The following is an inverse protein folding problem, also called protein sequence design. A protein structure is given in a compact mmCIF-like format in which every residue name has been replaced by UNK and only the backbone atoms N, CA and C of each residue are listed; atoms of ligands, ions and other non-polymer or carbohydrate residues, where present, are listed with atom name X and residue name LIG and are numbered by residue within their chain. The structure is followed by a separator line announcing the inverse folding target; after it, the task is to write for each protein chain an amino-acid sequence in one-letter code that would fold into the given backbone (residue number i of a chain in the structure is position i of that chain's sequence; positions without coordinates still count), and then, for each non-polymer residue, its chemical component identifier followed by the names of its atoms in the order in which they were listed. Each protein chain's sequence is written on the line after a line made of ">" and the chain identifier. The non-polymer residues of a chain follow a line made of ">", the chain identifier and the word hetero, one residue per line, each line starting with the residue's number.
data_IF_005574902118
#
_entry.id   IF_005574902118
#
_cell.length_a   1.000
_cell.length_b   1.000
_cell.length_c   1.000
_cell.angle_alpha   90.00
_cell.angle_beta   90.00
_cell.angle_gamma   90.00
#
_symmetry.space_group_name_H-M   'P 1'
#
loop_
_entity.id
_entity.type
_entity.pdbx_description
1 polymer ?
#
# COMPACT_ATOMS: atom_id res chain seq x y z
N UNK A 1 -5.88 -27.69 8.20
CA UNK A 1 -5.68 -26.74 7.19
C UNK A 1 -4.13 -26.03 7.31
N UNK A 2 -3.00 -26.74 6.33
CA UNK A 2 -1.70 -25.99 6.51
C UNK A 2 -2.05 -24.47 6.54
N UNK A 3 -1.62 -23.84 7.55
CA UNK A 3 -1.24 -21.91 7.46
C UNK A 3 -0.60 -21.63 5.73
N UNK A 4 -1.44 -20.72 5.13
CA UNK A 4 -0.59 -20.51 4.39
C UNK A 4 0.61 -19.16 4.54
N UNK A 5 1.73 -19.35 3.62
CA UNK A 5 3.27 -19.41 4.46
C UNK A 5 3.67 -18.29 2.65
N UNK A 6 4.15 -17.24 2.93
CA UNK A 6 5.15 -16.27 2.23
C UNK A 6 6.34 -17.10 1.29
N UNK A 7 6.56 -17.54 0.39
CA UNK A 7 7.38 -18.69 -0.36
C UNK A 7 8.95 -17.78 0.48
N UNK A 8 8.84 -16.63 -0.01
CA UNK A 8 10.26 -15.81 0.14
C UNK A 8 10.04 -14.67 1.48
N UNK A 9 11.09 -14.60 2.59
CA UNK A 9 10.81 -13.42 3.23
C UNK A 9 12.09 -12.54 3.05
N UNK A 10 12.34 -11.06 2.91
CA UNK A 10 13.19 -10.60 2.57
C UNK A 10 13.33 -9.42 3.86
N UNK A 11 14.63 -9.00 4.24
CA UNK A 11 15.07 -8.02 5.12
C UNK A 11 16.22 -6.71 5.05
N UNK A 12 15.84 -5.85 5.48
CA UNK A 12 16.69 -4.95 5.30
C UNK A 12 17.79 -5.12 6.71
N UNK A 13 18.43 -4.33 6.79
CA UNK A 13 20.11 -4.42 7.77
C UNK A 13 19.70 -3.67 9.40
N UNK A 14 20.20 -2.45 8.27
CA UNK A 14 20.03 -1.29 9.52
C UNK A 14 18.82 -1.05 9.61
N UNK A 15 18.45 -0.98 10.94
CA UNK A 15 17.05 0.12 11.77
C UNK A 15 16.54 -1.56 11.65
N UNK A 16 16.79 -2.43 10.67
CA UNK A 16 15.55 -3.80 10.94
C UNK A 16 16.28 -5.18 11.16
N UNK A 17 17.00 -5.68 10.77
CA UNK A 17 17.96 -6.78 11.65
C UNK A 17 18.86 -6.51 13.12
N UNK A 18 19.37 -5.15 12.77
CA UNK A 18 20.02 -4.32 14.21
C UNK A 18 19.31 -2.92 14.35
N UNK A 19 20.04 -2.60 15.14
CA UNK A 19 19.78 -1.03 15.62
C UNK A 19 21.54 -0.27 15.44
N UNK A 20 21.43 0.88 14.71
CA UNK A 20 22.06 1.81 14.55
C UNK A 20 22.69 1.29 13.04
N UNK A 21 23.82 2.16 12.49
CA UNK A 21 24.19 1.77 11.01
C UNK A 21 25.24 1.16 10.77
N UNK A 22 25.43 0.08 10.54
CA UNK A 22 26.82 -0.11 10.19
C UNK A 22 28.00 0.13 8.97
N UNK A 23 28.25 1.30 9.71
CA UNK A 23 28.46 2.50 8.65
C UNK A 23 30.62 2.37 8.33
N UNK A 24 30.49 1.61 7.40
CA UNK A 24 32.10 1.87 6.83
C UNK A 24 33.50 2.82 7.14
N UNK A 25 32.50 4.27 7.26
CA UNK A 25 33.17 5.33 7.56
C UNK A 25 33.74 5.25 9.10
N UNK A 26 33.10 4.55 9.92
CA UNK A 26 32.68 4.36 11.42
C UNK A 26 33.59 3.01 11.58
N UNK A 27 33.17 2.09 11.22
CA UNK A 27 34.17 0.86 11.58
C UNK A 27 35.15 0.33 11.17
N UNK A 28 36.11 -0.02 11.68
CA UNK A 28 37.42 -0.47 10.78
C UNK A 28 37.62 -1.10 10.23
N UNK A 29 36.64 -1.71 9.46
CA UNK A 29 36.14 -3.40 8.30
C UNK A 29 36.27 -3.92 8.81
N UNK A 30 35.40 -5.22 8.19
CA UNK A 30 35.38 -6.50 8.69
C UNK A 30 36.09 -7.34 9.66
N UNK A 31 37.29 -7.23 9.14
CA UNK A 31 38.25 -8.00 10.36
C UNK A 31 38.57 -7.37 11.89
N UNK A 32 38.03 -6.13 12.02
CA UNK A 32 37.79 -5.72 13.26
C UNK A 32 36.46 -6.04 14.36
N UNK A 33 35.17 -6.86 13.54
CA UNK A 33 34.52 -6.80 14.16
C UNK A 33 34.53 -7.88 14.88
N UNK A 34 33.72 -7.76 16.13
CA UNK A 34 33.59 -9.27 17.33
C UNK A 34 32.47 -8.77 17.65
N UNK A 35 31.86 -10.16 17.79
CA UNK A 35 30.51 -10.46 18.78
C UNK A 35 30.62 -10.39 20.00
N UNK A 36 29.58 -9.44 20.99
CA UNK A 36 30.34 -9.07 22.04
C UNK A 36 28.40 -9.27 22.55
N UNK A 37 28.10 -10.03 23.87
CA UNK A 37 27.19 -10.15 24.77
C UNK A 37 26.84 -9.20 25.95
N UNK A 38 26.27 -8.46 26.00
CA UNK A 38 26.06 -7.36 27.07
C UNK A 38 25.62 -7.69 28.47
N UNK A 39 25.68 -7.59 29.51
CA UNK A 39 25.34 -7.81 30.73
C UNK A 39 23.97 -8.09 30.82
N UNK A 40 23.17 -7.13 30.29
CA UNK A 40 21.39 -7.06 30.20
C UNK A 40 21.09 -8.12 28.71
N UNK A 41 21.58 -9.04 28.12
CA UNK A 41 21.46 -10.04 27.44
C UNK A 41 21.40 -9.22 25.94
N UNK A 42 21.79 -8.37 25.78
CA UNK A 42 21.70 -8.07 24.28
C UNK A 42 22.71 -8.32 23.42
N UNK A 43 22.55 -8.69 22.22
CA UNK A 43 23.39 -9.25 21.81
C UNK A 43 24.40 -7.80 20.49
N UNK A 44 25.28 -8.15 20.32
CA UNK A 44 26.32 -6.96 19.63
C UNK A 44 27.12 -7.11 19.12
N UNK A 45 27.25 -6.17 17.74
CA UNK A 45 28.72 -6.23 16.59
C UNK A 45 29.39 -5.40 17.16
N UNK A 46 30.23 -4.95 17.81
CA UNK A 46 31.60 -4.09 18.07
C UNK A 46 32.53 -3.94 17.39
N UNK A 47 33.11 -2.77 16.92
CA UNK A 47 34.32 -2.77 16.47
C UNK A 47 35.54 -2.87 17.77
N UNK A 48 36.36 -4.02 17.36
CA UNK A 48 37.79 -4.02 18.30
C UNK A 48 38.25 -3.44 19.07
N UNK A 49 38.52 -2.09 17.90
CA UNK A 49 39.63 -0.54 18.13
C UNK A 49 38.40 0.48 19.32
N UNK A 50 37.42 0.68 18.77
CA UNK A 50 36.50 0.73 19.45
C UNK A 50 35.10 0.62 19.94
N UNK A 51 35.44 -0.15 20.92
CA UNK A 51 33.62 -0.80 21.57
C UNK A 51 32.59 0.38 21.48
N UNK A 52 32.91 1.54 21.77
CA UNK A 52 31.05 2.87 21.46
C UNK A 52 30.57 2.21 19.66
N UNK A 53 31.71 1.75 19.17
CA UNK A 53 31.00 1.68 17.89
C UNK A 53 30.43 0.39 17.59
N UNK A 54 29.39 -0.11 17.56
CA UNK A 54 28.22 -1.37 17.81
C UNK A 54 27.21 -1.09 17.38
N UNK A 55 26.59 -2.17 16.72
CA UNK A 55 25.38 -2.61 16.04
C UNK A 55 24.70 -3.06 17.67
N UNK A 56 23.53 -3.28 17.69
CA UNK A 56 22.96 -4.36 18.54
C UNK A 56 21.69 -5.08 17.66
N UNK A 57 22.06 -6.12 17.88
CA UNK A 57 20.57 -7.11 16.78
C UNK A 57 19.52 -7.23 17.89
N UNK A 58 18.65 -7.34 17.24
CA UNK A 58 17.48 -7.79 17.29
C UNK A 58 17.85 -8.84 18.14
N UNK A 59 16.68 -8.97 19.44
CA UNK A 59 16.79 -10.35 20.31
C UNK A 59 15.68 -11.25 19.91
N UNK A 60 14.97 -11.11 18.87
CA UNK A 60 14.38 -12.02 18.14
C UNK A 60 14.61 -12.29 16.99
N UNK A 61 15.80 -12.28 15.75
CA UNK A 61 16.55 -12.44 14.66
C UNK A 61 16.50 -13.72 14.34
N UNK A 62 17.42 -14.37 15.92
CA UNK A 62 17.61 -15.74 15.50
C UNK A 62 16.51 -16.32 15.56
N UNK A 63 15.49 -16.33 16.47
CA UNK A 63 14.21 -16.94 16.50
C UNK A 63 13.15 -16.91 15.14
N UNK A 64 13.01 -15.91 14.24
CA UNK A 64 12.75 -15.61 13.24
C UNK A 64 12.74 -16.48 12.31
N UNK A 65 14.55 -16.52 12.41
CA UNK A 65 15.31 -16.96 11.28
C UNK A 65 15.29 -18.47 11.15
N UNK A 66 14.97 -19.06 12.73
CA UNK A 66 14.59 -20.47 13.24
C UNK A 66 13.34 -20.90 12.24
N UNK A 67 12.42 -19.94 12.54
CA UNK A 67 11.11 -20.42 11.91
C UNK A 67 10.66 -20.73 10.64
N UNK A 68 11.65 -19.59 10.15
CA UNK A 68 11.56 -18.92 8.36
C UNK A 68 12.03 -20.96 7.71
N UNK A 69 13.61 -20.97 8.18
CA UNK A 69 14.14 -21.96 8.08
C UNK A 69 13.23 -23.73 7.99
N UNK A 70 12.29 -23.98 9.21
CA UNK A 70 11.41 -24.71 9.85
C UNK A 70 10.37 -24.87 9.23
N UNK A 71 9.86 -23.44 8.15
CA UNK A 71 8.93 -23.51 7.23
C UNK A 71 9.27 -24.07 5.89
N UNK A 72 10.72 -24.27 5.34
CA UNK A 72 10.76 -24.06 4.01
C UNK A 72 10.80 -22.58 3.22
N UNK A 73 11.18 -21.56 4.21
CA UNK A 73 10.88 -20.23 3.65
C UNK A 73 12.25 -19.75 2.91
N UNK A 74 12.30 -19.20 1.76
CA UNK A 74 13.68 -18.64 1.20
C UNK A 74 14.00 -17.17 2.06
N UNK A 75 15.17 -16.82 2.48
CA UNK A 75 15.59 -15.94 3.24
C UNK A 75 16.27 -14.83 2.42
N UNK A 76 15.92 -13.53 2.07
CA UNK A 76 16.66 -12.83 1.82
C UNK A 76 16.93 -11.54 2.55
N UNK A 77 18.38 -11.01 2.08
CA UNK A 77 18.96 -9.70 2.41
C UNK A 77 18.95 -9.03 1.70
N UNK A 78 17.72 -7.40 1.83
CA UNK A 78 17.62 -6.54 0.56
C UNK A 78 18.69 -4.83 1.44
N UNK A 79 19.50 -4.88 1.27
CA UNK A 79 20.05 -3.90 1.96
C UNK A 79 20.69 -2.59 1.26
N UNK A 80 20.56 -1.24 1.61
CA UNK A 80 21.16 -0.04 0.67
C UNK A 80 22.68 0.27 1.30
N UNK A 81 22.96 -0.94 2.48
CA UNK A 81 24.78 -0.45 2.95
C UNK A 81 25.73 -0.34 2.00
N UNK A 82 26.50 0.24 1.91
CA UNK A 82 27.25 0.32 1.38
C UNK A 82 28.78 -0.73 0.90
N UNK A 83 28.97 -1.49 2.42
CA UNK A 83 29.64 -2.35 3.28
C UNK A 83 29.32 -3.65 3.09
N UNK A 84 29.25 -3.95 2.22
CA UNK A 84 28.54 -5.92 1.95
C UNK A 84 29.42 -6.73 2.78
N UNK A 85 31.07 -6.32 2.55
CA UNK A 85 31.85 -7.69 3.65
C UNK A 85 31.88 -7.07 5.03
N UNK A 86 31.42 -5.67 5.34
CA UNK A 86 31.07 -5.49 7.06
C UNK A 86 29.71 -6.43 7.04
N UNK A 87 28.99 -6.20 6.49
CA UNK A 87 27.37 -6.49 6.65
C UNK A 87 27.10 -8.09 6.89
N UNK A 88 28.16 -8.94 5.71
CA UNK A 88 28.46 -10.46 5.95
C UNK A 88 28.70 -10.80 6.89
N UNK A 89 30.02 -9.91 7.88
CA UNK A 89 30.55 -10.73 8.55
C UNK A 89 29.62 -10.25 9.95
N UNK A 90 28.85 -9.37 10.03
CA UNK A 90 27.68 -8.80 10.76
C UNK A 90 26.90 -10.17 11.18
N UNK A 91 26.38 -10.65 9.69
CA UNK A 91 25.51 -12.10 9.66
C UNK A 91 26.28 -13.09 9.87
N UNK A 92 27.32 -12.89 9.87
CA UNK A 92 28.51 -14.40 10.43
C UNK A 92 28.48 -14.35 11.65
N UNK A 93 28.52 -13.48 12.24
CA UNK A 93 28.71 -13.53 13.54
C UNK A 93 27.27 -13.39 14.68
N UNK A 94 26.04 -13.64 13.73
CA UNK A 94 25.00 -13.50 14.28
C UNK A 94 24.25 -14.96 14.53
N UNK A 95 23.50 -15.59 14.94
CA UNK A 95 23.50 -16.80 14.88
C UNK A 95 21.44 -17.09 15.26
N UNK A 96 21.35 -18.21 14.59
CA UNK A 96 19.99 -18.94 14.78
C UNK A 96 20.21 -20.41 15.09
N UNK A 97 19.04 -20.95 15.73
CA UNK A 97 18.77 -22.78 15.40
C UNK A 97 18.47 -23.31 14.48
N UNK A 98 19.49 -24.14 13.77
CA UNK A 98 18.81 -24.78 12.39
C UNK A 98 17.57 -25.88 13.25
N UNK A 99 16.95 -25.93 13.18
CA UNK A 99 15.32 -26.73 13.34
C UNK A 99 15.72 -28.45 13.02
N UNK A 100 16.65 -28.42 11.97
CA UNK A 100 17.25 -29.36 11.03
C UNK A 100 18.07 -30.87 12.01
N UNK A 101 19.60 -29.77 12.77
CA UNK A 101 20.53 -30.39 13.30
C UNK A 101 20.29 -29.72 14.80
N UNK A 102 19.83 -29.12 15.07
CA UNK A 102 19.38 -28.47 16.35
C UNK A 102 21.00 -28.17 17.11
N UNK A 103 21.45 -27.34 15.92
CA UNK A 103 22.98 -26.68 16.51
C UNK A 103 22.58 -25.43 15.88
N UNK A 104 23.37 -23.97 16.66
CA UNK A 104 23.05 -23.07 16.28
C UNK A 104 24.31 -22.19 15.28
N UNK A 105 24.19 -21.81 14.08
CA UNK A 105 24.45 -21.88 13.32
C UNK A 105 24.24 -20.21 12.69
N UNK A 106 25.81 -19.62 12.06
CA UNK A 106 25.71 -18.39 11.54
C UNK A 106 24.26 -17.80 10.46
N UNK A 107 24.01 -16.70 10.94
CA UNK A 107 22.46 -16.76 10.20
C UNK A 107 22.57 -16.55 8.46
N UNK A 108 24.18 -16.03 7.71
CA UNK A 108 24.39 -15.63 6.96
C UNK A 108 24.04 -17.16 6.28
N UNK A 109 24.39 -18.44 6.84
CA UNK A 109 24.36 -19.86 6.19
C UNK A 109 22.63 -20.16 5.71
N UNK A 110 22.05 -19.15 6.21
CA UNK A 110 20.52 -19.77 6.00
C UNK A 110 19.97 -18.39 5.06
N UNK A 111 20.94 -17.57 4.19
CA UNK A 111 20.61 -16.70 3.65
C UNK A 111 20.64 -16.92 1.92
N UNK A 112 19.40 -17.48 1.20
CA UNK A 112 19.49 -17.66 -0.02
C UNK A 112 19.77 -16.50 -1.18
N UNK A 113 19.75 -15.06 -0.55
CA UNK A 113 19.96 -14.33 -1.59
C UNK A 113 20.31 -13.11 -0.78
N UNK A 114 21.67 -12.67 -1.52
CA UNK A 114 22.25 -11.41 -0.63
C UNK A 114 22.37 -10.34 -1.39
N UNK A 115 21.70 -9.13 -1.49
CA UNK A 115 21.49 -8.01 -1.78
C UNK A 115 22.09 -7.13 -0.90
N UNK A 116 22.63 -6.46 -0.78
CA UNK A 116 23.77 -5.81 -0.68
C UNK A 116 24.25 -4.40 -1.11
N UNK A 117 23.67 -3.46 -1.64
CA UNK A 117 24.13 -2.60 -2.41
C UNK A 117 23.38 -1.07 -2.32
N UNK A 118 24.35 -0.15 -2.56
CA UNK A 118 23.39 1.27 -2.25
C UNK A 118 22.39 1.64 -3.50
N UNK A 119 21.57 0.73 -4.05
CA UNK A 119 20.50 1.57 -4.79
C UNK A 119 18.90 1.10 -4.55
N UNK A 120 18.01 1.30 -5.43
CA UNK A 120 16.73 1.07 -5.11
C UNK A 120 16.37 -0.55 -4.90
N UNK A 121 15.87 -0.35 -3.55
CA UNK A 121 14.93 -1.45 -3.38
C UNK A 121 14.55 -2.61 -4.23
N UNK A 122 13.34 -1.73 -5.15
CA UNK A 122 13.20 -2.24 -6.88
C UNK A 122 14.50 -3.18 -7.38
N UNK A 123 15.70 -2.77 -7.57
CA UNK A 123 16.52 -3.11 -8.49
C UNK A 123 16.67 -4.63 -7.32
N UNK A 124 16.98 -4.78 -6.32
CA UNK A 124 17.26 -5.42 -5.74
C UNK A 124 16.04 -6.82 -5.65
N UNK A 125 14.87 -6.48 -5.60
CA UNK A 125 13.53 -7.24 -5.61
C UNK A 125 13.40 -7.60 -7.16
N UNK A 126 13.83 -6.98 -8.08
CA UNK A 126 14.01 -7.20 -9.37
C UNK A 126 15.15 -8.64 -10.04
N UNK A 127 15.91 -8.18 -9.40
CA UNK A 127 17.06 -9.52 -9.34
C UNK A 127 16.57 -10.88 -8.25
N UNK A 128 16.12 -10.92 -7.07
CA UNK A 128 15.80 -11.67 -6.41
C UNK A 128 14.67 -12.57 -7.59
N UNK A 129 13.56 -11.38 -7.74
CA UNK A 129 12.59 -12.73 -8.84
C UNK A 129 12.96 -13.52 -9.99
N UNK A 130 14.09 -12.37 -10.74
CA UNK A 130 14.89 -13.15 -11.78
C UNK A 130 15.14 -14.64 -10.99
N UNK A 131 16.09 -14.54 -9.93
CA UNK A 131 16.72 -16.08 -9.54
C UNK A 131 15.30 -16.93 -8.82
N UNK A 132 14.84 -16.23 -8.26
CA UNK A 132 13.77 -17.46 -7.95
C UNK A 132 12.25 -17.56 -8.42
N UNK A 133 12.35 -16.98 -9.41
CA UNK A 133 11.55 -17.13 -10.09
C UNK A 133 9.45 -17.18 -9.37
N UNK A 134 9.67 -16.41 -8.01
CA UNK A 134 8.58 -16.73 -7.46
C UNK A 134 7.50 -15.06 -7.69
N UNK A 135 6.55 -15.10 -7.41
CA UNK A 135 5.94 -13.72 -8.09
C UNK A 135 6.63 -12.97 -6.68
N UNK A 136 6.15 -11.88 -7.06
CA UNK A 136 6.07 -10.51 -5.69
C UNK A 136 5.08 -10.78 -5.05
N UNK A 137 4.09 -11.26 -5.34
CA UNK A 137 2.73 -11.29 -3.96
C UNK A 137 2.96 -12.45 -3.35
N UNK A 138 3.81 -13.83 -3.15
CA UNK A 138 4.51 -14.70 -2.98
C UNK A 138 5.20 -14.18 -2.01
N UNK A 139 6.38 -13.00 -1.91
CA UNK A 139 7.19 -12.21 -0.85
C UNK A 139 6.62 -10.90 -0.07
N UNK A 140 7.26 -11.22 1.45
CA UNK A 140 6.99 -10.67 2.15
C UNK A 140 8.59 -9.52 2.41
N UNK A 141 8.50 -8.48 3.03
CA UNK A 141 9.25 -7.51 2.76
C UNK A 141 9.55 -6.89 4.31
N UNK A 142 10.49 -7.07 5.25
CA UNK A 142 10.47 -6.16 6.46
C UNK A 142 11.55 -5.14 6.37
N UNK A 143 11.18 -3.40 6.95
CA UNK A 143 12.05 -2.40 5.92
C UNK A 143 11.82 -1.01 7.50
N UNK A 144 12.41 -0.64 7.96
CA UNK A 144 12.49 0.76 8.61
C UNK A 144 12.12 1.79 7.76
N UNK A 145 12.49 1.87 6.73
CA UNK A 145 12.25 2.87 5.88
C UNK A 145 11.17 3.21 5.34
N UNK A 146 9.90 3.64 5.30
CA UNK A 146 8.79 4.11 4.74
C UNK A 146 9.19 4.63 2.89
N UNK A 147 9.92 5.02 2.88
CA UNK A 147 10.46 5.09 1.41
C UNK A 147 10.43 3.84 0.52
N UNK A 148 10.81 2.97 1.20
CA UNK A 148 11.16 2.01 0.48
C UNK A 148 9.79 0.86 0.63
N UNK A 149 8.79 0.98 1.11
CA UNK A 149 7.02 0.79 0.21
C UNK A 149 7.03 1.09 -1.13
N UNK A 150 7.93 1.75 -1.96
CA UNK A 150 8.28 1.62 -3.41
C UNK A 150 7.74 0.32 -3.84
N UNK A 151 8.50 -0.84 -3.55
CA UNK A 151 8.35 -2.36 -3.63
C UNK A 151 6.94 -2.72 -3.46
N UNK A 152 6.02 -2.40 -2.62
CA UNK A 152 4.78 -2.84 -2.43
C UNK A 152 3.53 -2.27 -3.44
N UNK A 153 4.46 -0.82 -3.62
CA UNK A 153 3.16 -0.34 -4.41
C UNK A 153 3.80 -0.27 -6.26
N UNK A 154 4.83 -0.41 -6.42
CA UNK A 154 5.30 -1.18 -8.06
C UNK A 154 5.46 -2.31 -8.72
N UNK A 155 5.97 -2.86 -7.52
CA UNK A 155 6.12 -4.58 -7.72
C UNK A 155 5.26 -6.07 -6.95
N UNK A 156 4.63 -5.22 -5.55
CA UNK A 156 3.38 -6.09 -5.02
C UNK A 156 4.14 -7.10 -4.27
N UNK A 157 5.14 -6.71 -3.71
CA UNK A 157 5.78 -7.27 -2.45
C UNK A 157 4.99 -6.99 -0.76
N UNK A 158 4.49 -7.79 -0.19
CA UNK A 158 3.75 -7.57 0.75
C UNK A 158 5.03 -6.38 1.66
N UNK A 159 4.79 -5.42 1.96
CA UNK A 159 5.64 -4.28 2.79
C UNK A 159 5.31 -4.11 4.19
N UNK A 160 6.31 -4.84 5.28
CA UNK A 160 5.71 -4.65 6.81
C UNK A 160 6.95 -3.44 7.44
N UNK A 161 6.67 -2.22 7.86
CA UNK A 161 7.54 -1.09 8.29
C UNK A 161 7.65 -1.59 9.64
N UNK A 162 8.92 -1.89 9.87
CA UNK A 162 9.72 -1.97 11.55
C UNK A 162 9.33 -0.18 12.12
N UNK A 163 8.42 -0.43 12.84
CA UNK A 163 8.70 1.19 13.80
C UNK A 163 9.75 1.23 15.11
N UNK A 164 10.50 2.60 14.95
CA UNK A 164 11.22 2.64 15.88
C UNK A 164 10.49 3.28 16.91
N UNK A 165 10.41 2.67 18.47
CA UNK A 165 9.72 3.21 19.35
C UNK A 165 10.68 3.08 20.62
N UNK A 166 10.10 3.67 21.59
CA UNK A 166 11.20 4.36 22.79
C UNK A 166 11.18 2.34 23.52
N UNK A 167 12.43 1.57 23.10
CA UNK A 167 12.80 0.79 23.62
C UNK A 167 12.59 -0.54 22.44
N UNK A 168 12.16 0.03 21.27
CA UNK A 168 12.13 -0.91 20.05
C UNK A 168 12.57 -0.67 19.12
N UNK A 169 13.89 -1.07 18.68
CA UNK A 169 14.45 -0.70 17.44
C UNK A 169 14.92 -1.56 16.30
N UNK A 170 14.71 -2.65 16.66
CA UNK A 170 14.50 -3.18 15.43
C UNK A 170 13.56 -4.74 15.25
N UNK A 171 13.77 -5.34 14.18
CA UNK A 171 12.26 -6.34 14.36
C UNK A 171 12.03 -7.07 15.65
N UNK A 172 10.98 -6.84 15.74
CA UNK A 172 10.57 -8.02 17.03
C UNK A 172 9.73 -9.19 16.12
N UNK A 173 9.30 -10.48 17.10
CA UNK A 173 8.39 -11.54 16.88
C UNK A 173 7.06 -10.92 16.74
N UNK A 174 6.94 -9.93 17.36
CA UNK A 174 5.71 -9.56 16.85
C UNK A 174 5.20 -8.59 15.95
N UNK A 175 5.99 -7.88 15.17
CA UNK A 175 6.50 -7.23 13.66
C UNK A 175 6.66 -8.47 12.59
N UNK A 176 7.34 -9.80 13.23
CA UNK A 176 7.38 -10.96 12.13
C UNK A 176 5.48 -11.47 11.93
N UNK A 177 5.13 -11.60 13.19
CA UNK A 177 4.00 -12.49 13.24
C UNK A 177 3.05 -11.12 12.20
N UNK A 178 2.63 -9.85 12.61
CA UNK A 178 2.04 -9.14 12.18
C UNK A 178 2.10 -9.00 10.15
N UNK A 179 3.65 -9.26 9.93
CA UNK A 179 4.04 -8.97 8.91
C UNK A 179 3.37 -9.99 7.71
N UNK A 180 3.50 -11.19 8.57
CA UNK A 180 3.03 -12.82 7.87
C UNK A 180 1.72 -12.48 8.22
N UNK A 181 0.49 -11.70 9.04
CA UNK A 181 -1.24 -11.44 8.52
C UNK A 181 -1.40 -10.69 7.92
N UNK A 182 -0.08 -9.69 7.81
CA UNK A 182 -0.64 -8.54 6.04
C UNK A 182 -0.41 -9.49 4.98
N UNK A 183 0.65 -10.36 5.32
CA UNK A 183 0.64 -11.26 3.55
C UNK A 183 -0.25 -11.74 3.50
N UNK A 184 -0.98 -12.52 4.10
CA UNK A 184 -1.85 -13.84 4.53
C UNK A 184 -3.45 -13.04 4.06
N UNK A 185 -3.71 -11.46 4.91
CA UNK A 185 -5.04 -10.53 4.25
C UNK A 185 -4.57 -10.19 2.80
N UNK A 186 -3.64 -10.01 1.60
CA UNK A 186 -3.71 -9.78 0.47
C UNK A 186 -3.80 -11.52 0.15
N UNK A 187 -3.16 -12.69 0.38
CA UNK A 187 -3.90 -13.43 -0.41
C UNK A 187 -5.16 -14.41 -0.25
N UNK A 188 -5.94 -13.59 0.51
CA UNK A 188 -7.50 -13.56 1.28
C UNK A 188 -8.37 -13.10 0.00
N UNK A 189 -7.96 -11.73 -0.43
CA UNK A 189 -8.55 -11.43 -2.05
C UNK A 189 -7.58 -11.70 -3.20
N UNK A 190 -6.98 -12.61 -3.06
CA UNK A 190 -6.26 -13.09 -4.14
C UNK A 190 -7.44 -13.75 -5.22
N UNK A 191 -7.92 -13.01 -6.65
CA UNK A 191 -8.71 -14.05 -7.25
C UNK A 191 -7.97 -14.13 -8.79
N UNK A 192 -7.42 -14.96 -9.16
CA UNK A 192 -6.67 -15.16 -10.35
C UNK A 192 -7.50 -14.64 -11.90
N UNK A 193 -6.79 -13.91 -12.56
CA UNK A 193 -6.68 -13.10 -13.77
C UNK A 193 -6.10 -14.13 -14.49
N UNK A 194 -6.40 -14.05 -16.10
CA UNK A 194 -6.23 -14.59 -17.30
C UNK A 194 -5.54 -16.00 -17.35
N UNK A 195 -5.83 -16.69 -16.76
CA UNK A 195 -6.25 -18.42 -16.74
C UNK A 195 -7.33 -18.68 -17.69
N UNK A 196 -6.34 -18.84 -18.75
CA UNK A 196 -7.19 -19.02 -19.76
C UNK A 196 -7.94 -20.67 -19.89
N UNK A 197 -8.75 -20.79 -19.16
CA UNK A 197 -9.30 -22.33 -18.90
C UNK A 197 -10.98 -22.20 -20.43
N UNK A 198 -9.89 -23.00 -21.27
CA UNK A 198 -11.23 -22.75 -22.69
C UNK A 198 -12.35 -23.41 -22.70
N UNK A 199 -12.75 -24.20 -21.26
CA UNK A 199 -14.04 -24.34 -21.26
C UNK A 199 -15.13 -23.60 -20.49
N UNK A 200 -14.44 -22.12 -20.01
CA UNK A 200 -15.10 -21.23 -18.95
C UNK A 200 -15.42 -20.15 -20.14
N UNK A 201 -16.87 -20.02 -20.32
CA UNK A 201 -17.31 -18.69 -21.26
C UNK A 201 -17.26 -16.96 -20.56
N UNK A 202 -17.19 -17.39 -19.42
CA UNK A 202 -16.36 -16.29 -18.01
C UNK A 202 -15.56 -16.27 -17.39
N UNK A 203 -14.69 -16.42 -17.45
CA UNK A 203 -13.20 -16.62 -16.60
C UNK A 203 -13.29 -15.94 -14.85
N UNK A 204 -14.55 -15.13 -15.05
CA UNK A 204 -14.73 -14.29 -13.85
C UNK A 204 -16.67 -13.72 -13.88
N UNK A 205 -17.26 -15.07 -13.35
CA UNK A 205 -18.92 -15.10 -13.68
C UNK A 205 -19.10 -14.35 -12.51
N UNK A 206 -19.03 -13.91 -11.63
CA UNK A 206 -19.34 -12.78 -9.88
C UNK A 206 -18.55 -11.71 -10.02
N UNK A 207 -17.75 -11.60 -11.27
CA UNK A 207 -17.61 -9.93 -11.77
C UNK A 207 -18.42 -8.91 -10.93
N UNK A 208 -18.24 -7.79 -10.53
CA UNK A 208 -18.76 -6.57 -10.32
C UNK A 208 -18.14 -5.37 -10.54
N UNK A 209 -18.73 -4.79 -11.31
CA UNK A 209 -18.63 -3.16 -11.67
C UNK A 209 -18.42 -1.70 -10.50
N UNK A 210 -17.23 -2.27 -10.22
CA UNK A 210 -17.04 -0.92 -9.15
C UNK A 210 -17.00 0.10 -9.43
N UNK A 211 -17.04 0.99 -11.11
CA UNK A 211 -16.88 2.07 -10.95
C UNK A 211 -15.81 2.67 -12.54
N UNK A 212 -15.88 3.69 -12.66
CA UNK A 212 -14.30 4.41 -14.06
C UNK A 212 -13.16 4.82 -13.86
N UNK A 213 -12.58 5.13 -13.87
CA UNK A 213 -11.09 5.45 -13.93
C UNK A 213 -10.64 5.87 -15.52
N UNK A 214 -10.45 7.39 -15.54
CA UNK A 214 -9.70 7.80 -16.65
C UNK A 214 -8.24 8.05 -16.95
N UNK A 215 -7.83 7.49 -17.87
CA UNK A 215 -6.58 7.17 -17.87
C UNK A 215 -5.84 7.30 -19.67
N UNK A 216 -4.69 7.16 -19.42
CA UNK A 216 -3.62 6.84 -20.91
C UNK A 216 -3.64 5.55 -20.97
N UNK A 217 -3.72 4.88 -22.44
CA UNK A 217 -3.76 3.56 -23.15
C UNK A 217 -2.82 3.04 -22.85
N UNK A 218 -2.03 3.05 -22.52
CA UNK A 218 -1.04 2.29 -21.74
C UNK A 218 -1.05 1.80 -19.89
N UNK A 219 -1.56 2.48 -19.64
CA UNK A 219 -2.17 1.99 -18.51
C UNK A 219 -3.67 1.23 -18.52
N UNK A 220 -4.38 1.91 -19.32
CA UNK A 220 -5.86 1.58 -19.49
C UNK A 220 -5.32 -0.63 -20.06
N UNK A 221 -4.39 -0.97 -20.98
CA UNK A 221 -4.02 -2.09 -21.60
C UNK A 221 -3.50 -2.78 -19.93
N UNK A 222 -2.52 -2.55 -19.33
CA UNK A 222 -2.65 -3.15 -17.76
C UNK A 222 -3.62 -3.26 -17.27
N UNK A 223 -4.41 -2.11 -16.68
CA UNK A 223 -6.09 -2.69 -16.32
C UNK A 223 -7.14 -3.97 -17.29
N UNK A 224 -6.63 -3.78 -18.55
CA UNK A 224 -7.53 -5.16 -19.17
C UNK A 224 -7.07 -6.13 -18.55
N UNK A 225 -5.39 -6.21 -18.42
CA UNK A 225 -4.77 -7.13 -18.03
C UNK A 225 -4.62 -8.10 -16.54
N UNK A 226 -5.59 -6.93 -15.88
CA UNK A 226 -5.67 -7.00 -14.29
C UNK A 226 -4.74 -6.68 -13.75
N UNK A 227 -3.76 -5.95 -14.33
CA UNK A 227 -2.37 -5.31 -13.36
C UNK A 227 -2.27 -4.06 -12.84
N UNK A 228 -2.34 -3.80 -11.98
CA UNK A 228 -1.75 -2.37 -11.24
C UNK A 228 -1.63 -1.41 -12.30
N UNK A 229 -1.51 -0.24 -11.92
CA UNK A 229 -1.20 0.98 -12.49
C UNK A 229 0.61 0.73 -12.80
N UNK A 230 1.04 0.79 -14.01
CA UNK A 230 2.30 0.79 -13.98
C UNK A 230 2.97 2.07 -13.68
N UNK A 231 4.46 2.04 -13.24
CA UNK A 231 5.05 2.91 -12.67
C UNK A 231 5.39 3.75 -14.31
N UNK A 232 5.61 5.18 -14.30
CA UNK A 232 5.86 6.30 -15.47
C UNK A 232 6.80 6.92 -14.89
N UNK A 233 7.50 7.48 -15.93
CA UNK A 233 8.64 8.52 -15.50
C UNK A 233 8.01 9.86 -14.86
N UNK A 234 6.79 10.29 -14.88
CA UNK A 234 6.39 10.69 -14.43
C UNK A 234 4.84 10.53 -13.89
N UNK A 235 5.02 10.00 -12.63
CA UNK A 235 4.21 8.90 -12.03
C UNK A 235 3.08 10.41 -11.06
N UNK A 236 2.00 10.51 -11.41
CA UNK A 236 1.04 11.39 -10.99
C UNK A 236 0.59 10.85 -9.45
N UNK A 237 1.28 11.09 -8.19
CA UNK A 237 0.70 10.97 -7.07
C UNK A 237 -0.43 11.27 -6.82
N UNK A 238 -2.06 11.43 -7.03
CA UNK A 238 -2.97 12.40 -6.23
C UNK A 238 -3.07 11.87 -4.62
N UNK A 239 -4.40 13.22 -4.16
CA UNK A 239 -4.69 13.05 -2.62
C UNK A 239 -4.47 12.15 -1.78
N UNK A 240 -4.03 10.69 -2.55
CA UNK A 240 -4.35 9.63 -1.58
C UNK A 240 -2.73 8.68 -1.66
N UNK A 241 -1.27 9.56 -2.58
CA UNK A 241 -0.39 8.53 -3.24
C UNK A 241 -0.89 8.14 -4.27
N UNK A 242 0.01 7.12 -4.73
CA UNK A 242 0.15 6.16 -5.92
C UNK A 242 -1.22 5.02 -5.97
N UNK A 243 -2.32 5.11 -5.50
CA UNK A 243 -3.46 4.36 -5.91
C UNK A 243 -4.29 4.62 -6.95
N UNK A 244 -4.80 3.80 -7.65
CA UNK A 244 -5.72 3.84 -8.58
C UNK A 244 -7.09 4.27 -7.69
N UNK A 245 -7.64 5.83 -8.79
CA UNK A 245 -8.83 5.99 -8.00
C UNK A 245 -9.85 6.02 -9.29
N UNK A 246 -10.86 5.45 -8.91
CA UNK A 246 -11.93 4.82 -9.60
C UNK A 246 -13.44 5.88 -8.53
N UNK A 247 -14.29 6.83 -10.13
CA UNK A 247 -15.13 7.21 -9.80
C UNK A 247 -16.68 6.43 -10.34
N UNK A 248 -17.47 6.73 -9.48
CA UNK A 248 -18.86 5.73 -9.50
C UNK A 248 -19.53 6.75 -10.22
N UNK A 249 -18.90 7.84 -11.08
CA UNK A 249 -19.66 8.66 -12.61
C UNK A 249 -18.82 8.91 -13.02
N UNK A 250 -19.00 7.81 -14.18
CA UNK A 250 -18.49 8.17 -15.52
C UNK A 250 -17.95 9.40 -16.44
N UNK A 251 -18.66 10.62 -15.81
CA UNK A 251 -18.44 11.74 -16.55
C UNK A 251 -17.06 12.67 -15.72
N UNK A 252 -16.76 12.09 -14.28
CA UNK A 252 -16.04 12.24 -13.64
C UNK A 252 -14.51 11.12 -14.22
N UNK A 253 -14.55 9.85 -14.49
CA UNK A 253 -13.69 9.76 -15.17
C UNK A 253 -13.47 10.06 -16.78
N UNK A 254 -14.31 10.78 -17.57
CA UNK A 254 -14.21 11.17 -18.72
C UNK A 254 -13.22 12.51 -18.40
N UNK A 255 -13.58 13.18 -17.45
CA UNK A 255 -13.00 14.53 -16.77
C UNK A 255 -10.96 13.93 -16.75
N UNK A 256 -11.16 13.13 -15.50
CA UNK A 256 -9.58 12.72 -15.35
C UNK A 256 -8.98 11.98 -16.66
N UNK A 257 -9.70 11.39 -17.87
CA UNK A 257 -9.24 10.50 -18.55
C UNK A 257 -8.70 11.85 -19.47
N UNK A 258 -8.99 13.20 -19.99
CA UNK A 258 -8.04 14.32 -20.19
C UNK A 258 -7.62 15.62 -19.39
N UNK A 259 -7.87 15.60 -18.45
CA UNK A 259 -7.49 16.68 -17.16
C UNK A 259 -6.01 16.69 -17.52
N UNK A 260 -5.00 17.52 -17.85
CA UNK A 260 -3.71 17.81 -17.83
C UNK A 260 -2.94 16.82 -18.77
N UNK A 261 -3.55 16.52 -19.62
CA UNK A 261 -3.01 15.87 -20.59
C UNK A 261 -3.64 16.40 -22.67
N UNK A 262 -3.68 17.72 -22.31
CA UNK A 262 -3.62 18.61 -23.54
C UNK A 262 -2.69 18.18 -24.64
N UNK A 263 -1.64 17.85 -24.27
CA UNK A 263 -0.51 17.06 -25.12
C UNK A 263 -0.40 16.27 -25.97
N UNK A 264 -1.39 15.36 -25.35
CA UNK A 264 -1.97 13.94 -25.73
C UNK A 264 -2.36 13.42 -26.88
N UNK A 265 -2.44 12.72 -27.61
CA UNK A 265 -3.19 12.26 -28.62
C UNK A 265 -4.56 12.08 -27.94
N UNK A 266 -5.82 12.64 -28.43
CA UNK A 266 -7.28 11.86 -28.12
C UNK A 266 -7.10 10.67 -28.20
N UNK A 267 -6.84 9.69 -29.09
CA UNK A 267 -6.61 8.17 -29.38
C UNK A 267 -6.27 7.68 -28.05
N UNK A 268 -5.25 7.95 -27.67
CA UNK A 268 -4.34 7.38 -26.43
C UNK A 268 -5.28 7.50 -25.44
N UNK A 269 -6.18 8.88 -24.89
CA UNK A 269 -7.14 8.48 -23.91
C UNK A 269 -8.54 7.91 -24.02
N UNK A 270 -8.39 6.94 -22.75
CA UNK A 270 -9.69 5.81 -22.35
C UNK A 270 -10.27 6.28 -21.16
N UNK A 271 -11.23 5.81 -21.08
CA UNK A 271 -12.02 5.76 -19.77
C UNK A 271 -11.99 3.50 -19.48
N UNK A 272 -11.32 3.88 -18.53
CA UNK A 272 -11.93 2.19 -18.18
C UNK A 272 -12.80 1.71 -17.02
N UNK A 273 -14.21 1.35 -17.37
CA UNK A 273 -14.91 0.31 -16.38
C UNK A 273 -14.12 -0.53 -15.67
N UNK A 274 -14.20 -0.09 -14.37
CA UNK A 274 -13.40 -1.31 -13.41
C UNK A 274 -14.39 -2.22 -12.46
N UNK A 275 -13.52 -3.59 -12.84
CA UNK A 275 -14.31 -4.48 -11.83
C UNK A 275 -14.00 -5.16 -10.99
N UNK A 276 -14.18 -5.58 -9.96
CA UNK A 276 -13.49 -7.10 -9.07
C UNK A 276 -14.02 -7.94 -9.64
N UNK A 277 -12.79 -8.60 -9.85
CA UNK A 277 -12.88 -9.98 -10.32
C UNK A 277 -13.90 -11.07 -9.47
N UNK A 278 -14.29 -10.84 -8.51
CA UNK A 278 -15.51 -11.87 -7.09
C UNK A 278 -15.70 -10.40 -6.31
N UNK A 279 -17.35 -10.03 -6.66
CA UNK A 279 -18.37 -9.59 -5.80
C UNK A 279 -18.41 -10.16 -4.39
N UNK A 280 -17.58 -11.35 -4.08
CA UNK A 280 -18.31 -11.89 -2.36
C UNK A 280 -16.89 -11.83 -1.94
N UNK A 281 -15.36 -11.68 -2.89
CA UNK A 281 -14.52 -11.36 -1.91
C UNK A 281 -14.37 -10.02 -1.65
N UNK A 282 -14.97 -8.81 -2.81
CA UNK A 282 -15.05 -7.65 -2.37
C UNK A 282 -15.66 -7.43 -1.47
N UNK A 283 -17.05 -7.95 -0.99
CA UNK A 283 -17.83 -7.15 0.05
C UNK A 283 -17.14 -8.40 1.15
N UNK A 284 -16.95 -9.61 1.28
CA UNK A 284 -16.60 -9.84 2.42
C UNK A 284 -15.18 -10.04 2.96
N UNK A 285 -14.28 -10.36 2.39
CA UNK A 285 -12.68 -10.05 2.32
C UNK A 285 -12.23 -8.86 2.55
N UNK A 286 -12.38 -8.00 1.82
CA UNK A 286 -11.93 -6.64 1.69
C UNK A 286 -12.05 -5.58 2.35
N UNK A 287 -11.47 -5.11 3.30
CA UNK A 287 -11.89 -3.79 4.58
C UNK A 287 -12.32 -2.60 3.28
N UNK A 288 -13.49 -2.05 3.83
CA UNK A 288 -13.81 -0.88 3.48
C UNK A 288 -13.92 0.30 4.28
N UNK A 289 -13.24 1.69 3.59
CA UNK A 289 -13.48 2.65 4.82
C UNK A 289 -14.32 3.86 3.92
N UNK A 290 -15.28 4.82 4.16
CA UNK A 290 -15.39 5.60 3.71
C UNK A 290 -15.06 7.45 4.99
N UNK A 291 -14.05 7.46 3.91
CA UNK A 291 -13.15 8.61 5.25
C UNK A 291 -13.49 9.99 4.47
N UNK A 292 -13.78 11.12 5.55
CA UNK A 292 -13.87 11.80 4.80
C UNK A 292 -11.83 12.64 4.46
N UNK A 293 -11.59 13.33 3.45
CA UNK A 293 -10.54 14.09 3.20
C UNK A 293 -9.88 14.87 4.25
N UNK A 294 -9.53 14.63 5.17
CA UNK A 294 -8.56 15.73 6.21
C UNK A 294 -7.23 15.60 6.01
N UNK A 295 -6.68 17.07 5.87
CA UNK A 295 -5.38 17.50 5.13
C UNK A 295 -4.69 17.01 5.60
N UNK A 296 -4.08 16.49 6.68
CA UNK A 296 -2.98 15.74 7.51
C UNK A 296 -3.34 14.43 6.68
N UNK A 297 -3.80 13.19 5.99
CA UNK A 297 -3.96 12.16 5.76
C UNK A 297 -4.08 12.13 4.21
N UNK A 298 -3.77 13.37 3.56
CA UNK A 298 -3.45 13.37 2.15
C UNK A 298 -2.10 13.77 1.95
N UNK A 299 -1.54 13.67 0.82
CA UNK A 299 -0.27 14.14 0.07
C UNK A 299 -0.53 15.32 -0.46
N UNK A 300 -1.44 16.27 -0.32
CA UNK A 300 -1.23 18.13 -0.43
C UNK A 300 0.06 18.69 -1.13
N UNK A 301 0.17 19.25 -1.94
CA UNK A 301 1.40 20.03 -2.63
C UNK A 301 2.52 19.39 -3.43
N UNK A 302 2.53 18.33 -3.57
CA UNK A 302 3.01 17.67 -4.13
C UNK A 302 3.32 18.71 -5.83
N UNK A 303 4.69 18.84 -5.76
CA UNK A 303 5.01 19.40 -7.26
C UNK A 303 4.45 18.81 -8.56
N UNK A 304 4.11 19.57 -9.72
CA UNK A 304 3.84 18.93 -10.80
C UNK A 304 4.91 19.54 -11.68
N UNK A 305 4.83 18.60 -12.41
CA UNK A 305 5.98 18.82 -13.76
C UNK A 305 7.19 17.86 -13.80
N UNK A 306 7.85 18.35 -14.32
CA UNK A 306 9.20 17.73 -14.20
C UNK A 306 10.14 17.81 -13.38
N UNK A 307 10.29 16.78 -12.84
CA UNK A 307 11.24 16.39 -10.98
C UNK A 307 12.36 16.78 -11.43
N UNK A 308 13.59 17.18 -10.81
CA UNK A 308 14.81 16.28 -10.63
C UNK A 308 15.54 15.42 -9.88
N UNK A 309 15.95 14.59 -9.81
CA UNK A 309 16.29 13.18 -9.16
C UNK A 309 16.00 13.40 -7.09
N UNK A 310 16.76 14.80 -7.11
CA UNK A 310 15.62 15.03 -5.13
C UNK A 310 14.46 15.31 -4.95
N UNK A 311 13.87 16.16 -6.05
CA UNK A 311 12.72 16.55 -5.94
C UNK A 311 11.70 14.77 -6.06
N UNK A 312 12.27 13.98 -6.83
CA UNK A 312 11.12 12.41 -6.81
C UNK A 312 11.38 11.95 -5.63
N UNK A 313 12.54 11.78 -4.95
CA UNK A 313 13.02 11.27 -3.63
C UNK A 313 12.05 11.73 -2.43
N UNK A 314 12.17 13.34 -2.80
CA UNK A 314 11.28 14.20 -1.41
C UNK A 314 9.74 13.60 -1.81
N UNK A 315 9.34 13.50 -2.74
CA UNK A 315 7.81 13.60 -2.97
C UNK A 315 7.40 12.16 -2.93
N UNK A 316 8.12 11.12 -3.03
CA UNK A 316 8.27 9.57 -2.81
C UNK A 316 8.07 9.68 -1.43
N UNK A 317 8.95 10.19 -0.60
CA UNK A 317 8.94 10.13 1.06
C UNK A 317 7.90 10.92 1.20
N UNK A 318 7.70 12.19 1.27
CA UNK A 318 6.18 12.61 1.48
C UNK A 318 4.97 11.32 0.76
N UNK A 319 4.85 11.11 0.04
CA UNK A 319 3.82 9.72 0.03
C UNK A 319 4.19 8.97 0.61
N UNK A 320 4.89 7.82 1.38
CA UNK A 320 5.01 7.30 1.30
C UNK A 320 4.60 7.69 3.59
N UNK A 321 4.90 8.83 3.44
CA UNK A 321 5.26 8.97 4.70
C UNK A 321 3.76 9.25 5.23
N UNK A 322 2.86 9.91 4.27
CA UNK A 322 1.43 9.66 4.17
C UNK A 322 0.60 8.79 3.96
N UNK A 323 1.19 7.58 3.88
CA UNK A 323 0.48 6.35 3.55
C UNK A 323 0.80 5.91 4.85
N UNK A 324 1.52 6.01 6.04
CA UNK A 324 2.25 5.20 6.60
C UNK A 324 1.34 5.80 7.91
N UNK A 325 0.95 7.27 7.98
CA UNK A 325 0.35 8.12 8.39
C UNK A 325 -0.81 7.56 9.41
N UNK A 326 -1.43 7.10 7.53
CA UNK A 326 -2.81 7.14 7.49
C UNK A 326 -3.25 5.72 7.59
N UNK A 327 -2.44 4.94 7.51
CA UNK A 327 -2.59 3.46 7.81
C UNK A 327 -2.37 3.17 9.42
N UNK A 328 -1.57 4.06 9.76
CA UNK A 328 -1.61 3.77 11.20
C UNK A 328 -3.27 4.14 11.75
N UNK A 329 -3.31 5.36 11.53
CA UNK A 329 -4.79 6.21 11.75
C UNK A 329 -5.98 5.13 11.82
N UNK A 330 -5.87 4.64 10.48
CA UNK A 330 -7.02 3.86 10.55
C UNK A 330 -6.77 2.94 11.41
N UNK A 331 -5.79 1.33 11.29
CA UNK A 331 -5.72 1.09 12.40
C UNK A 331 -5.43 1.12 13.73
N UNK A 332 -5.26 2.62 14.23
CA UNK A 332 -6.18 2.63 16.10
C UNK A 332 -7.24 2.68 16.14
N UNK A 333 -8.24 4.17 15.05
CA UNK A 333 -9.31 4.69 15.45
C UNK A 333 -10.38 3.51 14.81
N UNK A 334 -10.05 3.15 13.80
CA UNK A 334 -11.51 2.16 13.03
C UNK A 334 -11.03 0.74 13.03
N UNK A 335 -9.93 0.23 13.31
CA UNK A 335 -9.58 -1.30 13.76
C UNK A 335 -9.75 -1.78 12.10
N UNK A 336 -9.34 -0.82 11.17
CA UNK A 336 -8.86 -1.31 9.66
C UNK A 336 -7.72 -1.10 9.24
N UNK A 337 -7.38 -2.21 8.82
CA UNK A 337 -5.45 -2.57 8.50
C UNK A 337 -5.58 -3.32 7.10
N UNK A 338 -4.21 -2.36 6.04
CA UNK A 338 -4.14 -3.04 4.67
C UNK A 338 -4.36 -4.83 4.66
N UNK A 339 -5.17 -4.86 3.38
CA UNK A 339 -5.54 -4.34 2.16
C UNK A 339 -6.86 -3.89 3.09
N UNK A 340 -7.29 -2.13 2.12
CA UNK A 340 -8.29 -2.14 2.21
C UNK A 340 -8.50 -0.72 1.36
N UNK A 341 -9.98 -0.57 0.79
CA UNK A 341 -10.57 0.46 -0.35
C UNK A 341 -10.69 1.52 0.56
N UNK A 342 -10.52 2.80 -0.18
CA UNK A 342 -10.98 4.13 0.71
C UNK A 342 -11.82 4.88 -0.23
N UNK A 343 -13.00 4.60 0.31
CA UNK A 343 -14.14 5.42 -0.73
C UNK A 343 -13.82 7.07 0.17
N UNK A 344 -14.00 7.82 -0.72
CA UNK A 344 -13.89 9.40 -0.03
C UNK A 344 -14.78 10.51 -1.35
N UNK A 345 -15.02 11.36 -1.14
CA UNK A 345 -15.19 12.86 -1.54
C UNK A 345 -14.46 13.59 -1.95
N UNK A 346 -14.47 13.71 -3.11
CA UNK A 346 -13.50 15.21 -3.65
C UNK A 346 -14.53 16.63 -3.96
N UNK A 347 -14.20 17.62 -3.92
CA UNK A 347 -14.48 19.10 -4.01
C UNK A 347 -14.55 18.97 -5.62
N UNK A 348 -15.75 19.85 -6.05
CA UNK A 348 -15.46 19.97 -7.11
C UNK A 348 -14.45 21.03 -8.30
N UNK A 349 -13.25 20.53 -9.06
CA UNK A 349 -12.72 21.12 -9.43
C UNK A 349 -13.08 22.34 -10.81
N UNK A 350 -12.59 23.44 -10.46
CA UNK A 350 -13.00 25.02 -11.49
C UNK A 350 -13.40 23.98 -12.87
N UNK A 351 -12.19 23.46 -13.04
CA UNK A 351 -11.78 23.24 -14.85
C UNK A 351 -12.83 21.78 -15.05
N UNK A 352 -13.46 21.21 -14.34
CA UNK A 352 -14.16 20.27 -15.14
C UNK A 352 -15.58 21.33 -15.73
N UNK A 353 -15.87 22.82 -15.61
CA UNK A 353 -16.86 23.03 -15.71
C UNK A 353 -16.53 24.05 -17.10
N UNK A 354 -15.12 23.62 -17.72
CA UNK A 354 -14.57 24.21 -18.92
C UNK A 354 -15.30 23.21 -20.17
N UNK A 355 -15.32 23.71 -21.75
CA UNK A 355 -15.98 23.39 -22.25
C UNK A 355 -15.43 22.01 -23.11
N UNK A 356 -14.05 21.91 -23.21
CA UNK A 356 -13.31 21.00 -23.74
C UNK A 356 -13.46 19.20 -22.84
N UNK A 357 -14.08 19.71 -21.65
CA UNK A 357 -14.06 18.12 -20.96
C UNK A 357 -15.46 17.67 -21.26
N UNK A 358 -16.79 18.12 -21.55
CA UNK A 358 -17.99 18.14 -22.28
C UNK A 358 -18.72 17.63 -21.23
N UNK A 359 -18.04 17.42 -19.74
CA UNK A 359 -18.83 17.18 -18.54
C UNK A 359 -19.99 17.99 -18.19
N UNK A 360 -21.41 17.33 -17.53
CA UNK A 360 -22.34 18.03 -17.02
C UNK A 360 -22.27 17.99 -15.45
N UNK A 361 -20.96 18.63 -14.91
CA UNK A 361 -21.23 18.13 -13.16
C UNK A 361 -21.62 19.73 -12.46
N UNK A 362 -22.44 19.66 -11.37
CA UNK A 362 -23.04 20.29 -10.80
C UNK A 362 -21.78 21.11 -9.73
N UNK A 363 -21.69 22.25 -10.34
CA UNK A 363 -19.84 23.07 -9.51
C UNK A 363 -20.25 23.08 -7.78
N UNK A 364 -21.73 22.72 -7.59
CA UNK A 364 -21.85 22.97 -5.81
C UNK A 364 -21.88 21.39 -4.77
N UNK A 365 -21.41 20.55 -6.10
CA UNK A 365 -21.68 19.49 -5.46
C UNK A 365 -20.12 18.70 -5.39
N UNK A 366 -20.02 17.99 -4.33
CA UNK A 366 -18.79 17.08 -3.75
C UNK A 366 -19.20 15.58 -5.35
N UNK A 367 -18.07 14.99 -5.51
CA UNK A 367 -18.04 13.75 -6.32
C UNK A 367 -17.60 12.64 -5.48
N UNK A 368 -17.89 11.56 -5.29
CA UNK A 368 -17.05 10.52 -4.96
C UNK A 368 -15.97 9.90 -5.68
N UNK A 369 -15.09 8.69 -5.05
CA UNK A 369 -14.10 8.33 -5.64
C UNK A 369 -13.71 6.95 -4.35
N UNK A 370 -13.53 5.97 -4.93
CA UNK A 370 -13.04 5.01 -4.43
C UNK A 370 -11.35 4.69 -4.61
N UNK A 371 -10.46 4.87 -3.81
CA UNK A 371 -8.93 4.83 -4.01
C UNK A 371 -8.53 3.33 -3.36
N UNK A 372 -7.63 1.92 -4.84
CA UNK A 372 -7.69 1.18 -4.76
C UNK A 372 -6.06 0.95 -4.34
N UNK A 373 -5.39 0.42 -3.33
CA UNK A 373 -4.08 0.27 -3.31
C UNK A 373 -3.38 -0.69 -4.29
N UNK A 374 -2.07 -0.66 -4.68
CA UNK A 374 -1.74 -1.44 -5.49
C UNK A 374 -1.84 -2.88 -5.38
N UNK A 375 -1.71 -3.21 -4.02
CA UNK A 375 -1.81 -4.89 -3.47
C UNK A 375 -3.17 -5.15 -3.94
N UNK A 376 -4.26 -4.38 -3.74
CA UNK A 376 -5.73 -4.50 -4.61
C UNK A 376 -5.78 -4.89 -5.66
N UNK A 377 -5.40 -4.22 -6.68
CA UNK A 377 -5.44 -3.93 -8.45
C UNK A 377 -4.95 -5.23 -8.29
N UNK A 378 -3.73 -6.16 -8.23
CA UNK A 378 -3.73 -7.47 -9.12
C UNK A 378 -4.04 -8.48 -8.59
N UNK A 379 -4.97 -8.60 -7.23
CA UNK A 379 -5.09 -9.57 -6.76
C UNK A 379 -6.69 -9.47 -7.05
N UNK A 380 -7.37 -8.24 -7.53
CA UNK A 380 -8.99 -8.44 -6.97
C UNK A 380 -9.56 -7.05 -8.39
N UNK A 381 -8.56 -7.07 -8.94
CA UNK A 381 -9.50 -5.81 -10.12
C UNK A 381 -8.84 -6.56 -11.91
N UNK A 382 -9.89 -5.90 -12.31
CA UNK A 382 -9.47 -5.72 -13.83
C UNK A 382 -10.21 -4.66 -14.68
N UNK A 383 -9.97 -4.34 -15.38
CA UNK A 383 -10.73 -3.13 -16.39
C UNK A 383 -10.93 -3.81 -17.95
N UNK A 384 -12.12 -2.83 -18.42
CA UNK A 384 -12.40 -3.11 -20.37
C UNK A 384 -12.40 -1.36 -20.15
N UNK A 385 -11.62 -1.23 -20.95
CA UNK A 385 -10.69 -0.05 -21.84
C UNK A 385 -11.83 0.59 -23.06
N UNK A 386 -12.31 1.55 -22.83
CA UNK A 386 -13.38 2.48 -23.70
C UNK A 386 -12.49 3.48 -24.28
N UNK A 387 -11.96 3.69 -25.59
CA UNK A 387 -11.49 4.85 -25.79
C UNK A 387 -12.54 6.28 -25.68
N UNK A 388 -12.07 7.64 -25.13
CA UNK A 388 -12.63 8.31 -24.56
C UNK A 388 -13.62 9.29 -25.41
N UNK A 389 -14.02 9.22 -26.63
CA UNK A 389 -15.01 9.44 -27.39
C UNK A 389 -15.80 8.67 -27.98
N UNK A 390 -15.80 7.39 -27.38
CA UNK A 390 -16.68 6.35 -27.30
C UNK A 390 -17.58 6.34 -25.76
N UNK A 391 -16.70 6.24 -25.03
CA UNK A 391 -16.99 6.72 -23.80
C UNK A 391 -18.02 7.86 -23.37
N UNK A 392 -17.36 9.02 -24.10
CA UNK A 392 -18.48 10.17 -23.88
C UNK A 392 -19.86 10.28 -24.52
N UNK A 393 -19.93 9.58 -25.59
CA UNK A 393 -21.11 8.95 -26.07
C UNK A 393 -21.63 8.06 -26.01
N UNK A 394 -21.00 7.04 -25.19
CA UNK A 394 -21.80 6.09 -24.10
C UNK A 394 -22.44 6.98 -22.65
N UNK A 395 -21.59 7.68 -21.84
CA UNK A 395 -22.17 9.04 -20.86
C UNK A 395 -23.30 9.53 -21.42
N UNK A 396 -23.36 10.78 -22.79
CA UNK A 396 -24.26 10.70 -23.17
C UNK A 396 -25.96 10.30 -23.09
N UNK A 397 -25.40 9.39 -23.83
CA UNK A 397 -26.76 7.70 -24.13
C UNK A 397 -27.02 7.26 -22.59
N UNK A 398 -26.34 7.47 -21.76
CA UNK A 398 -26.71 6.87 -19.98
C UNK A 398 -26.26 5.17 -20.27
N UNK A 399 -25.47 4.95 -21.21
CA UNK A 399 -25.05 3.49 -21.30
C UNK A 399 -23.79 3.49 -20.41
N UNK A 400 -23.27 4.32 -20.27
CA UNK A 400 -22.29 4.28 -18.49
C UNK A 400 -23.36 4.91 -17.36
N UNK A 401 -23.86 3.70 -16.27
CA UNK A 401 -24.72 4.15 -15.17
C UNK A 401 -23.65 4.63 -14.59
N UNK A 402 -24.24 5.79 -13.84
CA UNK A 402 -23.96 6.23 -12.33
C UNK A 402 -23.60 5.50 -11.08
N UNK A 403 -22.96 4.81 -10.56
CA UNK A 403 -23.02 3.93 -9.64
C UNK A 403 -23.51 4.12 -8.16
N UNK A 404 -23.26 5.62 -7.56
CA UNK A 404 -23.69 6.18 -6.72
C UNK A 404 -23.26 5.45 -5.37
N UNK A 405 -22.07 5.38 -4.77
CA UNK A 405 -21.73 4.76 -3.91
C UNK A 405 -21.90 4.97 -3.18
N UNK A 406 -22.61 6.07 -2.28
CA UNK A 406 -23.46 6.44 -1.17
C UNK A 406 -24.49 5.56 -0.76
N UNK A 407 -25.00 5.18 -2.16
CA UNK A 407 -26.26 3.61 -1.67
C UNK A 407 -26.20 2.28 -1.58
N UNK A 408 -24.40 2.37 -1.48
CA UNK A 408 -24.23 1.36 -1.85
C UNK A 408 -23.46 0.59 -0.09
N UNK A 409 -23.57 1.52 0.60
CA UNK A 409 -22.96 1.34 2.23
C UNK A 409 -22.94 0.05 2.74
N UNK A 410 -24.33 0.08 2.78
CA UNK A 410 -24.68 -1.64 3.52
C UNK A 410 -24.68 -2.78 2.82
N UNK A 411 -24.56 -2.69 1.71
CA UNK A 411 -24.80 -3.68 0.77
C UNK A 411 -23.13 -4.15 0.42
N UNK A 412 -22.45 -3.16 0.48
CA UNK A 412 -20.83 -3.54 0.36
C UNK A 412 -20.17 -3.47 1.45
N UNK A 413 -21.37 -3.68 2.50
CA UNK A 413 -20.28 -3.14 4.11
C UNK A 413 -19.32 -2.36 4.27
N UNK A 414 -19.70 -0.96 3.67
CA UNK A 414 -18.78 -0.02 3.95
C UNK A 414 -18.82 0.27 5.12
N UNK A 415 -17.87 0.62 6.38
CA UNK A 415 -17.36 1.54 7.49
C UNK A 415 -17.48 2.81 7.00
N UNK A 416 -18.39 3.32 7.89
CA UNK A 416 -18.72 5.07 7.46
C UNK A 416 -18.80 5.73 9.13
N UNK A 417 -17.47 6.18 9.36
CA UNK A 417 -17.08 7.07 10.54
C UNK A 417 -18.48 7.97 10.89
N UNK A 418 -18.83 8.42 12.17
CA UNK A 418 -19.41 9.34 12.54
C UNK A 418 -19.18 10.76 11.97
N UNK A 419 -17.68 11.22 12.20
CA UNK A 419 -17.51 12.63 11.56
C UNK A 419 -17.41 12.56 10.20
N UNK A 420 -17.38 11.30 9.48
CA UNK A 420 -17.87 11.50 8.09
C UNK A 420 -19.13 11.53 7.37
N UNK A 421 -19.95 11.31 8.50
CA UNK A 421 -21.57 11.18 8.18
C UNK A 421 -22.03 12.93 8.33
N UNK A 422 -21.26 13.24 9.66
CA UNK A 422 -21.73 14.80 9.95
C UNK A 422 -21.03 15.47 8.73
N UNK A 423 -19.78 15.46 8.01
CA UNK A 423 -19.62 16.40 7.48
C UNK A 423 -20.01 16.36 6.02
N UNK A 424 -20.46 14.77 5.46
CA UNK A 424 -21.56 14.67 4.29
C UNK A 424 -22.54 15.38 4.71
N UNK A 425 -23.23 15.66 5.66
CA UNK A 425 -24.69 15.82 5.84
C UNK A 425 -24.64 17.53 5.77
N UNK A 426 -23.83 18.52 6.22
CA UNK A 426 -22.96 19.61 6.18
C UNK A 426 -23.32 20.20 5.12
N UNK A 427 -22.58 19.37 4.14
CA UNK A 427 -21.90 19.45 2.57
C UNK A 427 -23.42 19.47 1.78
N UNK A 428 -23.71 18.82 1.96
CA UNK A 428 -24.99 18.53 0.78
C UNK A 428 -26.41 18.57 1.13
N UNK A 429 -26.55 19.36 2.79
CA UNK A 429 -28.18 19.59 3.24
C UNK A 429 -29.14 18.36 2.65
N UNK A 430 -28.58 17.42 3.50
CA UNK A 430 -29.67 15.99 3.18
C UNK A 430 -28.97 14.62 3.54
N UNK A 431 -29.63 13.81 4.44
CA UNK A 431 -29.41 12.45 4.35
C UNK A 431 -28.43 11.81 3.59
N UNK A 432 -27.53 11.99 3.44
CA UNK A 432 -26.09 11.58 2.23
C UNK A 432 -26.40 9.90 2.28
N UNK A 433 -26.12 9.10 2.82
CA UNK A 433 -26.08 7.95 3.27
C UNK A 433 -27.40 6.84 3.63
N UNK A 434 -28.77 7.79 3.98
CA UNK A 434 -30.05 7.41 4.09
C UNK A 434 -30.01 6.99 5.54
N UNK A 435 -31.27 7.17 5.44
CA UNK A 435 -31.81 6.45 7.46
C UNK A 435 -31.31 5.44 7.63
N UNK A 436 -30.33 4.77 7.57
CA UNK A 436 -30.23 3.42 8.06
C UNK A 436 -28.93 3.17 8.80
N UNK A 437 -28.32 4.11 8.61
CA UNK A 437 -26.54 3.79 8.88
C UNK A 437 -26.33 4.51 10.77
N UNK A 438 -27.22 3.84 10.99
CA UNK A 438 -26.67 4.55 13.17
C UNK A 438 -26.37 3.09 13.77
N UNK A 439 -24.95 2.92 13.62
CA UNK A 439 -24.49 1.74 14.94
C UNK A 439 -24.70 2.86 15.58
N UNK A 440 -25.46 2.04 16.89
CA UNK A 440 -26.13 2.67 18.60
C UNK A 440 -24.55 2.70 18.81
N UNK A 441 -24.36 3.91 19.34
CA UNK A 441 -23.94 4.10 20.94
C UNK A 441 -24.61 5.66 20.92
N UNK A 442 -25.79 5.53 21.91
CA UNK A 442 -26.08 6.51 22.43
C UNK A 442 -25.86 7.49 23.42
N UNK A 443 -25.51 8.56 23.10
CA UNK A 443 -25.67 10.04 23.92
C UNK A 443 -26.70 10.95 23.15
N UNK A 444 -27.94 10.79 23.76
CA UNK A 444 -29.04 12.20 23.24
C UNK A 444 -28.35 13.16 23.89
N UNK A 445 -27.78 14.29 22.83
CA UNK A 445 -27.67 15.69 23.25
C UNK A 445 -29.09 16.35 23.92
N UNK A 446 -29.49 16.69 25.15
CA UNK A 446 -29.93 17.61 25.52
C UNK A 446 -29.72 19.01 25.10
N UNK A 447 -30.63 19.37 23.91
CA UNK A 447 -30.42 20.67 23.93
C UNK A 447 -30.97 21.55 24.90
N UNK A 448 -29.86 22.03 26.19
CA UNK A 448 -30.93 23.31 26.70
C UNK A 448 -30.79 24.86 26.24
N UNK A 449 -32.05 25.28 25.64
CA UNK A 449 -32.11 26.46 25.57
C UNK A 449 -31.83 26.66 27.00
N UNK A 450 -31.19 28.13 27.15
CA UNK A 450 -30.90 28.74 28.51
C UNK A 450 -30.80 30.29 27.35
N UNK A 451 -32.39 30.91 27.19
CA UNK A 451 -32.44 32.26 27.03
C UNK A 451 -33.07 32.77 28.49
N UNK A 452 -32.52 34.06 28.39
CA UNK A 452 -32.88 34.76 30.11
C UNK A 452 -34.31 35.02 30.40
N UNK A 453 -34.31 35.23 31.79
CA UNK A 453 -34.95 36.08 32.26
C UNK A 453 -35.18 36.13 34.13
N UNK A 454 -34.54 37.09 34.62
CA UNK A 454 -34.98 38.18 36.08
C UNK A 454 -35.58 37.46 37.08
N UNK A 455 -34.65 37.27 38.18
CA UNK A 455 -34.77 38.22 39.03
C UNK A 455 -33.58 37.77 39.93
#
# INVERSE_FOLDING_TARGET
>A
MTKLHPKLVAFDLDGTVWYSWLNSKKFHGRDNLEPFTTPDGHHQIRDKRNHAIHVTLSKDIGRIITDLVKKNIQIAIVSRNTDKDLCDRALFYSYANNPHTNKAESIIKFVDYDEVKDESKLRHFKRIQEWCGFSYADMLFFDDQPLNMEVETWEGVTFHLIHHTSGHHCITWADYTAGLEAWRKNHRIFVPHGLKDPTLIDHCPRKMLIGYAGTHHDTAKEYVQGHRRPWTVHPRPARWGHALYVSDNPQIALFFGQWKRDSESPSDLYVCEIFVRDKQVFIDQLAKLWFHPERQYLTHNLPSGTLTQAQEHDVAKQVADSQVHRDEFFKKKFKISKPYALFSRHHYMAEMGKPKYQVKINPKKRFNELVLYPQIQDHLLFGKAIPLEHARGMAKSGKLRHLHYERHVKNWKITVPHETRLDSNNHDKTNFFGPGGSTAHGVRSIVMLIEHCKY
#
